data_IF_945243885473
#
_entry.id   IF_945243885473
#
_cell.length_a   1.000
_cell.length_b   1.000
_cell.length_c   1.000
_cell.angle_alpha   90.00
_cell.angle_beta   90.00
_cell.angle_gamma   90.00
#
_symmetry.space_group_name_H-M   'P 1'
#
loop_
_entity.id
_entity.type
_entity.pdbx_description
1 polymer ?
#
# COMPACT_ATOMS: atom_id res chain seq x y z
N UNK A 1 -18.18 26.86 7.68
CA UNK A 1 -19.27 27.40 7.66
C UNK A 1 -19.26 26.47 6.39
N UNK A 2 -20.62 26.12 6.09
CA UNK A 2 -21.19 25.39 4.65
C UNK A 2 -21.13 26.27 3.28
N UNK A 3 -21.15 28.05 3.65
CA UNK A 3 -21.26 28.55 2.69
C UNK A 3 -22.57 29.35 3.18
N UNK A 4 -23.88 29.08 3.94
CA UNK A 4 -25.13 29.32 5.12
C UNK A 4 -25.16 30.13 5.70
N UNK A 5 -23.80 29.82 6.55
CA UNK A 5 -23.96 30.89 8.44
C UNK A 5 -23.83 29.57 9.20
N UNK A 6 -24.06 28.22 8.40
CA UNK A 6 -24.24 26.83 9.62
C UNK A 6 -22.88 26.48 10.14
N UNK A 7 -22.63 26.50 11.60
CA UNK A 7 -21.32 25.72 12.09
C UNK A 7 -21.80 24.31 12.08
N UNK A 8 -20.18 23.79 12.14
CA UNK A 8 -20.56 22.05 12.67
C UNK A 8 -21.01 20.91 11.16
N UNK A 9 -21.25 22.08 10.13
CA UNK A 9 -21.45 20.61 8.75
C UNK A 9 -20.72 19.88 8.15
N UNK A 10 -20.04 18.73 8.83
CA UNK A 10 -19.20 17.72 8.26
C UNK A 10 -19.08 17.33 6.60
N UNK A 11 -20.32 17.50 5.93
CA UNK A 11 -20.59 17.37 4.87
C UNK A 11 -19.63 18.43 3.86
N UNK A 12 -19.71 19.71 4.44
CA UNK A 12 -19.48 20.39 3.86
C UNK A 12 -17.27 20.90 4.52
N UNK A 13 -17.20 20.40 5.52
CA UNK A 13 -15.67 19.85 5.74
C UNK A 13 -15.19 18.90 4.96
N UNK A 14 -15.59 17.59 4.93
CA UNK A 14 -15.37 16.90 3.77
C UNK A 14 -15.33 17.33 2.20
N UNK A 15 -16.12 18.31 1.96
CA UNK A 15 -16.10 18.47 0.39
C UNK A 15 -14.79 19.28 0.44
N UNK A 16 -14.95 20.35 1.09
CA UNK A 16 -13.49 21.50 1.56
C UNK A 16 -12.15 20.64 1.52
N UNK A 17 -12.03 20.38 2.59
CA UNK A 17 -10.69 18.78 2.36
C UNK A 17 -10.39 18.38 0.86
N UNK A 18 -11.63 17.38 0.28
CA UNK A 18 -11.60 16.89 -0.87
C UNK A 18 -11.38 17.51 -2.14
N UNK A 19 -11.98 18.91 -2.42
CA UNK A 19 -11.94 19.76 -3.51
C UNK A 19 -10.85 20.89 -3.06
N UNK A 20 -10.33 20.84 -2.17
CA UNK A 20 -9.13 21.61 -1.70
C UNK A 20 -8.06 21.47 -2.89
N UNK A 21 -7.43 22.63 -3.65
CA UNK A 21 -6.42 22.88 -4.58
C UNK A 21 -5.29 22.07 -4.44
N UNK A 22 -4.63 22.30 -2.75
CA UNK A 22 -3.46 21.21 -2.56
C UNK A 22 -3.86 19.66 -2.72
N UNK A 23 -5.18 19.17 -2.46
CA UNK A 23 -5.61 17.79 -2.45
C UNK A 23 -5.53 17.36 -4.00
N UNK A 24 -6.11 18.39 -4.56
CA UNK A 24 -6.52 17.92 -6.13
C UNK A 24 -5.35 18.30 -7.44
N UNK A 25 -4.02 18.94 -6.64
CA UNK A 25 -2.97 19.95 -7.71
C UNK A 25 -1.83 19.42 -6.62
N UNK A 26 -1.05 18.59 -6.38
CA UNK A 26 0.00 18.78 -5.33
C UNK A 26 1.25 19.12 -6.16
N UNK A 27 1.78 19.37 -5.55
CA UNK A 27 3.20 20.50 -6.10
C UNK A 27 4.03 19.33 -6.64
N UNK A 28 4.61 19.30 -8.38
CA UNK A 28 5.28 18.16 -8.03
C UNK A 28 6.85 19.26 -7.74
N UNK A 29 7.08 18.61 -6.42
CA UNK A 29 8.26 18.53 -5.72
C UNK A 29 9.30 16.88 -5.90
N UNK A 30 10.53 17.12 -6.26
CA UNK A 30 10.96 15.84 -6.10
C UNK A 30 11.40 14.95 -4.65
N UNK A 31 11.25 16.29 -4.19
CA UNK A 31 11.40 15.73 -2.86
C UNK A 31 10.03 15.37 -1.66
N UNK A 32 9.21 15.47 -2.33
CA UNK A 32 7.53 15.76 -1.95
C UNK A 32 7.01 14.66 -2.07
N UNK A 33 6.33 14.35 -0.93
CA UNK A 33 5.43 13.20 -0.69
C UNK A 33 6.03 12.24 1.03
N UNK A 34 5.52 11.12 1.13
CA UNK A 34 6.18 10.58 2.61
C UNK A 34 6.32 9.20 2.53
N UNK A 35 6.87 8.60 2.49
CA UNK A 35 6.88 7.07 2.50
C UNK A 35 5.65 6.82 3.24
N UNK A 36 4.79 5.54 2.67
CA UNK A 36 3.95 4.97 3.41
C UNK A 36 4.19 3.98 4.56
N UNK A 37 4.06 3.90 5.69
CA UNK A 37 4.22 3.19 6.51
C UNK A 37 4.22 1.74 6.49
N UNK A 38 4.41 0.77 6.65
CA UNK A 38 4.68 -0.65 6.30
C UNK A 38 3.05 -1.36 6.94
N UNK A 39 2.38 -0.79 8.05
CA UNK A 39 1.32 -1.26 8.37
C UNK A 39 0.09 -0.80 7.82
N UNK A 40 0.31 0.79 7.01
CA UNK A 40 -0.90 0.82 6.00
C UNK A 40 -0.78 0.34 4.84
N UNK A 41 0.49 0.01 4.69
CA UNK A 41 0.48 -0.74 3.11
C UNK A 41 -0.37 -1.86 3.01
N UNK A 42 -0.50 -2.76 4.24
CA UNK A 42 -0.79 -3.75 4.84
C UNK A 42 -2.53 -3.21 4.68
N UNK A 43 -2.75 -2.51 5.32
CA UNK A 43 -4.16 -2.13 4.97
C UNK A 43 -5.05 -1.36 4.29
N UNK A 44 -4.48 -0.91 3.39
CA UNK A 44 -4.29 -0.72 1.98
C UNK A 44 -4.75 -1.66 1.17
N UNK A 45 -4.26 -2.69 1.25
CA UNK A 45 -4.28 -3.75 0.70
C UNK A 45 -5.56 -4.93 0.92
N UNK A 46 -5.60 -4.77 2.75
CA UNK A 46 -6.60 -5.71 2.77
C UNK A 46 -8.05 -5.29 2.80
N UNK A 47 -7.94 -3.79 2.91
CA UNK A 47 -9.24 -3.28 2.77
C UNK A 47 -9.68 -3.15 0.80
N UNK A 48 -8.64 -3.18 -0.09
CA UNK A 48 -9.27 -3.09 -1.31
C UNK A 48 -9.63 -4.27 -1.79
N UNK A 49 -8.90 -5.57 -1.29
CA UNK A 49 -9.17 -6.81 -1.85
C UNK A 49 -10.14 -7.69 -0.91
N UNK A 50 -10.49 -6.92 -0.27
CA UNK A 50 -11.51 -7.56 0.53
C UNK A 50 -10.92 -8.70 1.51
N UNK A 51 -9.58 -8.45 2.36
CA UNK A 51 -9.81 -9.68 3.47
C UNK A 51 -10.79 -9.60 4.38
N UNK A 52 -11.23 -10.79 4.83
CA UNK A 52 -12.54 -11.16 5.51
C UNK A 52 -11.99 -12.19 6.21
N UNK A 53 -12.23 -12.10 7.78
CA UNK A 53 -12.51 -12.88 9.04
C UNK A 53 -13.69 -13.85 9.27
N UNK A 54 -13.95 -14.73 9.16
CA UNK A 54 -15.58 -15.60 9.00
C UNK A 54 -15.81 -16.13 10.33
N UNK A 55 -14.79 -15.41 11.77
CA UNK A 55 -14.90 -15.43 13.35
C UNK A 55 -14.76 -14.03 13.22
N UNK A 56 -14.55 -13.03 12.85
CA UNK A 56 -14.68 -11.98 13.07
C UNK A 56 -13.90 -11.14 14.21
N UNK A 57 -12.56 -11.95 14.21
CA UNK A 57 -11.45 -11.91 15.46
C UNK A 57 -10.34 -10.99 14.42
N UNK A 58 -10.24 -11.18 13.56
CA UNK A 58 -9.15 -10.74 12.72
C UNK A 58 -7.80 -10.99 13.13
N UNK A 59 -7.52 -12.11 13.03
CA UNK A 59 -6.08 -12.74 13.88
C UNK A 59 -5.18 -12.33 12.53
N UNK A 60 -3.97 -12.02 13.39
CA UNK A 60 -2.63 -11.88 12.63
C UNK A 60 -1.78 -12.12 13.65
N UNK A 61 -0.65 -12.84 12.51
CA UNK A 61 1.05 -13.02 13.45
C UNK A 61 1.71 -11.96 13.75
N UNK A 62 2.50 -11.85 14.66
CA UNK A 62 3.34 -10.97 14.85
C UNK A 62 4.66 -10.06 13.94
N UNK A 63 4.33 -9.15 13.57
CA UNK A 63 4.85 -8.14 12.19
C UNK A 63 5.84 -7.41 12.58
N UNK A 64 6.13 -7.75 13.87
CA UNK A 64 7.20 -6.92 14.89
C UNK A 64 8.77 -6.98 14.53
N UNK A 65 8.95 -7.84 13.83
CA UNK A 65 10.32 -8.34 12.79
C UNK A 65 10.30 -7.94 11.82
N UNK A 66 11.18 -7.15 11.85
CA UNK A 66 11.78 -6.57 10.43
C UNK A 66 12.21 -7.59 9.37
N UNK A 67 13.03 -8.68 9.62
CA UNK A 67 13.48 -9.55 8.72
C UNK A 67 12.76 -10.09 8.29
N UNK A 68 11.67 -10.78 8.52
CA UNK A 68 10.60 -11.79 8.17
C UNK A 68 8.70 -11.10 8.24
N UNK A 69 8.61 -9.50 8.95
CA UNK A 69 7.81 -8.65 8.73
C UNK A 69 7.88 -7.11 8.62
N UNK A 70 6.76 -6.75 8.96
CA UNK A 70 6.82 -5.38 8.94
C UNK A 70 7.37 -4.69 9.69
N UNK A 71 8.47 -4.78 10.49
CA UNK A 71 9.03 -4.05 11.66
C UNK A 71 8.36 -3.04 12.44
N UNK A 72 6.53 -3.51 12.34
CA UNK A 72 6.38 -2.74 12.83
C UNK A 72 4.66 -3.32 13.64
N UNK A 73 3.90 -3.57 14.48
CA UNK A 73 2.55 -3.94 14.81
C UNK A 73 1.89 -3.14 15.70
N UNK A 74 0.69 -2.55 15.40
CA UNK A 74 -0.30 -2.01 16.09
C UNK A 74 -0.30 -2.45 17.55
N UNK A 75 -0.54 -1.20 18.41
CA UNK A 75 -0.53 -1.68 19.93
C UNK A 75 0.66 -1.80 20.71
N UNK A 76 2.08 -1.99 19.63
CA UNK A 76 3.45 -2.16 20.08
C UNK A 76 4.29 -1.47 19.87
N UNK A 77 4.06 -0.36 20.17
CA UNK A 77 5.09 0.77 19.77
C UNK A 77 6.33 0.58 21.21
N UNK A 78 7.22 0.42 20.60
CA UNK A 78 8.46 0.41 21.33
C UNK A 78 8.79 1.93 22.31
N UNK A 79 8.13 2.99 21.96
CA UNK A 79 8.05 4.52 23.13
C UNK A 79 7.05 5.08 22.42
N UNK A 80 7.03 6.01 23.62
CA UNK A 80 5.88 7.51 23.27
C UNK A 80 5.64 8.02 22.30
N UNK A 81 6.82 8.42 21.74
CA UNK A 81 6.57 9.04 20.00
C UNK A 81 6.34 7.78 18.92
N UNK A 82 5.93 6.29 19.39
CA UNK A 82 5.50 5.88 17.92
C UNK A 82 6.70 4.94 17.73
N UNK A 83 7.15 4.64 16.64
CA UNK A 83 7.91 3.83 15.35
C UNK A 83 9.29 4.27 15.26
N UNK A 84 8.89 5.70 15.12
CA UNK A 84 9.76 6.28 14.65
C UNK A 84 9.83 8.10 15.09
N UNK A 85 11.11 8.52 14.95
CA UNK A 85 11.12 10.36 15.47
C UNK A 85 10.34 11.37 14.91
N UNK A 86 9.23 11.79 15.30
CA UNK A 86 8.77 13.11 13.93
C UNK A 86 10.00 13.80 13.06
N UNK A 87 10.89 13.89 13.68
CA UNK A 87 12.02 14.77 13.57
C UNK A 87 12.94 14.24 12.29
N UNK A 88 12.77 12.71 12.18
CA UNK A 88 13.78 12.29 11.77
C UNK A 88 14.52 12.49 10.45
N UNK A 89 15.74 12.60 9.44
CA UNK A 89 15.94 12.99 8.32
C UNK A 89 16.64 12.07 8.21
N UNK A 90 16.89 10.95 6.98
CA UNK A 90 18.05 9.99 6.45
C UNK A 90 19.21 10.70 6.66
N UNK A 91 19.89 10.51 6.93
CA UNK A 91 21.32 11.43 7.29
C UNK A 91 22.51 10.95 5.69
N UNK A 92 23.06 11.29 5.16
CA UNK A 92 23.35 11.75 4.10
C UNK A 92 23.28 11.88 2.64
N UNK A 93 21.49 12.19 2.64
CA UNK A 93 20.43 12.21 1.71
C UNK A 93 19.87 13.48 1.46
N UNK A 94 19.42 14.12 0.06
CA UNK A 94 19.37 15.03 -0.17
C UNK A 94 18.10 15.39 0.26
N UNK A 95 17.34 14.70 1.19
CA UNK A 95 16.14 15.06 2.85
C UNK A 95 16.73 16.08 3.16
N UNK A 96 18.21 15.38 4.54
CA UNK A 96 18.26 15.98 5.35
C UNK A 96 19.03 17.09 4.67
N UNK A 97 19.68 17.21 3.16
CA UNK A 97 20.74 18.79 2.93
C UNK A 97 19.82 19.91 2.50
N UNK A 98 18.27 19.47 2.34
CA UNK A 98 17.10 19.97 2.21
C UNK A 98 16.37 20.43 3.30
N UNK A 99 17.12 19.98 4.85
CA UNK A 99 16.44 20.44 6.01
C UNK A 99 15.36 19.67 6.03
N UNK A 100 14.76 18.77 5.21
CA UNK A 100 13.51 18.21 5.21
C UNK A 100 13.59 17.19 6.66
N UNK A 101 12.45 16.43 6.65
CA UNK A 101 12.12 15.55 7.42
C UNK A 101 11.77 14.20 6.92
N UNK A 102 11.95 12.57 7.08
CA UNK A 102 11.09 11.75 6.38
C UNK A 102 11.07 10.67 7.53
N UNK A 103 10.04 10.92 8.43
CA UNK A 103 10.10 9.54 9.98
C UNK A 103 10.14 8.52 9.84
N UNK A 104 9.31 7.79 8.39
CA UNK A 104 9.05 6.28 8.35
C UNK A 104 10.41 6.04 7.94
N UNK A 105 11.26 6.54 7.36
CA UNK A 105 12.54 5.83 6.60
C UNK A 105 13.79 5.33 8.36
N UNK A 106 13.28 5.79 9.43
CA UNK A 106 13.95 5.48 10.63
C UNK A 106 13.93 4.48 10.74
N UNK A 107 12.72 3.33 10.35
CA UNK A 107 12.21 1.99 10.64
C UNK A 107 12.43 1.10 9.05
N UNK A 108 12.96 1.71 7.86
CA UNK A 108 13.54 1.21 6.83
C UNK A 108 14.92 1.30 6.35
N UNK A 109 14.95 -0.57 6.23
CA UNK A 109 16.67 -0.89 6.18
C UNK A 109 16.52 -2.06 5.26
N UNK A 110 17.43 -1.79 4.34
CA UNK A 110 17.46 -3.05 3.62
C UNK A 110 17.35 -4.33 4.00
N UNK A 111 17.32 -4.91 5.17
CA UNK A 111 16.51 -5.98 5.79
C UNK A 111 15.04 -5.60 6.25
N UNK A 112 14.30 -4.59 6.60
CA UNK A 112 12.92 -4.38 6.34
C UNK A 112 12.73 -4.49 5.38
N UNK A 113 13.00 -3.73 4.05
CA UNK A 113 12.74 -3.91 2.54
C UNK A 113 12.70 -5.62 2.04
N UNK A 114 13.81 -6.44 2.64
CA UNK A 114 13.54 -7.80 2.40
C UNK A 114 12.46 -8.86 3.03
N UNK A 115 12.25 -8.53 4.28
CA UNK A 115 11.38 -8.77 5.17
C UNK A 115 10.13 -8.62 4.32
N UNK A 116 10.08 -7.37 4.40
CA UNK A 116 8.20 -6.85 4.23
C UNK A 116 8.20 -7.35 2.80
N UNK A 117 8.83 -8.19 1.46
CA UNK A 117 8.71 -8.71 0.56
C UNK A 117 8.74 -10.05 0.75
N UNK A 118 9.23 -10.93 1.78
CA UNK A 118 8.89 -12.29 2.12
C UNK A 118 7.41 -12.29 2.63
N UNK A 119 7.71 -11.64 3.21
CA UNK A 119 5.68 -11.24 4.46
C UNK A 119 4.71 -11.35 3.80
N UNK A 120 4.93 -10.40 2.34
CA UNK A 120 3.62 -10.10 1.36
C UNK A 120 3.59 -11.27 0.74
N UNK A 121 4.49 -11.90 -0.28
CA UNK A 121 4.55 -13.30 -0.81
C UNK A 121 3.90 -14.36 -0.07
N UNK A 122 3.74 -14.53 1.00
CA UNK A 122 2.91 -15.59 1.88
C UNK A 122 1.79 -15.36 1.87
N UNK A 123 1.61 -13.58 2.71
CA UNK A 123 0.33 -13.19 3.16
C UNK A 123 -0.64 -13.11 2.04
N UNK A 124 -0.07 -12.43 1.12
CA UNK A 124 -0.84 -11.81 -0.40
C UNK A 124 -1.66 -13.17 -0.99
N UNK A 125 -0.97 -14.26 -0.77
CA UNK A 125 -1.60 -15.60 -1.21
C UNK A 125 -2.75 -16.34 -0.52
N UNK A 126 -2.09 -16.72 0.84
CA UNK A 126 -2.75 -17.58 1.55
C UNK A 126 -3.34 -16.65 2.70
N UNK A 127 -3.45 -15.68 3.09
CA UNK A 127 -3.89 -15.19 4.52
C UNK A 127 -3.05 -15.48 5.44
N UNK A 128 -4.00 -15.67 6.66
CA UNK A 128 -3.53 -16.15 8.09
C UNK A 128 -4.63 -16.70 9.11
N UNK A 129 -4.93 -17.96 8.98
CA UNK A 129 -6.01 -18.87 9.28
C UNK A 129 -7.30 -18.64 8.52
N UNK A 130 -8.58 -18.07 9.16
CA UNK A 130 -9.81 -17.51 8.43
C UNK A 130 -9.60 -16.32 8.08
N UNK A 131 -8.32 -15.36 8.40
CA UNK A 131 -8.24 -13.77 7.71
C UNK A 131 -7.97 -14.32 6.72
N UNK A 132 -8.55 -14.24 4.97
CA UNK A 132 -7.99 -14.11 3.68
C UNK A 132 -8.43 -13.39 2.42
N UNK A 133 -7.79 -12.81 1.95
CA UNK A 133 -8.55 -12.28 0.87
C UNK A 133 -9.34 -13.22 -0.31
N UNK A 134 -10.46 -12.23 -0.43
CA UNK A 134 -11.40 -12.95 -1.20
C UNK A 134 -11.21 -12.46 -2.67
N UNK A 135 -10.78 -11.15 -3.27
CA UNK A 135 -10.02 -10.82 -4.02
C UNK A 135 -11.09 -10.61 -5.34
N UNK A 136 -12.38 -10.83 -4.89
CA UNK A 136 -13.76 -10.70 -6.19
C UNK A 136 -13.07 -9.99 -7.05
N UNK A 137 -13.60 -8.79 -7.17
CA UNK A 137 -13.29 -7.56 -8.26
C UNK A 137 -12.02 -8.69 -9.30
N UNK A 138 -10.42 -8.90 -8.89
CA UNK A 138 -9.78 -9.04 -9.43
C UNK A 138 -9.50 -10.22 -10.17
N UNK A 139 -10.20 -11.19 -9.68
CA UNK A 139 -10.63 -13.05 -9.93
C UNK A 139 -11.43 -12.58 -11.80
N UNK A 140 -12.22 -11.52 -11.49
CA UNK A 140 -13.04 -11.00 -12.92
C UNK A 140 -11.96 -11.01 -13.95
N UNK A 141 -10.73 -10.38 -13.36
CA UNK A 141 -10.16 -9.89 -14.56
C UNK A 141 -8.78 -10.39 -14.47
N UNK A 142 -8.53 -11.56 -13.56
CA UNK A 142 -7.21 -12.48 -13.39
C UNK A 142 -6.44 -12.85 -14.61
N UNK A 143 -7.13 -12.91 -16.26
CA UNK A 143 -6.72 -13.52 -17.00
C UNK A 143 -6.34 -12.15 -18.13
N UNK A 144 -6.69 -10.82 -17.36
CA UNK A 144 -6.09 -9.64 -18.47
C UNK A 144 -4.83 -9.07 -17.22
N UNK A 145 -3.32 -9.11 -17.63
CA UNK A 145 -2.35 -8.17 -16.59
C UNK A 145 -2.69 -6.94 -16.85
N UNK A 146 -2.86 -6.04 -17.73
CA UNK A 146 -3.41 -4.74 -17.89
C UNK A 146 -4.70 -4.08 -17.15
N UNK A 147 -5.40 -4.85 -17.12
CA UNK A 147 -6.24 -4.69 -16.34
C UNK A 147 -6.66 -4.63 -15.15
N UNK A 148 -5.59 -5.38 -14.31
CA UNK A 148 -5.30 -6.12 -12.98
C UNK A 148 -4.75 -4.80 -12.43
N UNK A 149 -3.40 -4.38 -13.42
CA UNK A 149 -2.57 -3.45 -12.92
C UNK A 149 -2.79 -2.35 -12.91
N UNK A 150 -3.93 -1.74 -14.07
CA UNK A 150 -4.80 -0.20 -13.59
C UNK A 150 -5.81 -0.69 -12.42
N UNK A 151 -6.32 -1.61 -12.33
CA UNK A 151 -7.09 -1.63 -11.03
C UNK A 151 -6.58 -1.23 -9.70
N UNK A 152 -5.23 -2.03 -9.45
CA UNK A 152 -4.76 -2.30 -8.18
C UNK A 152 -3.84 -0.90 -8.50
N UNK A 153 -3.51 0.01 -9.46
CA UNK A 153 -3.01 1.30 -9.55
C UNK A 153 -3.99 2.48 -9.04
N UNK A 154 -5.28 2.22 -9.30
CA UNK A 154 -6.37 2.95 -9.05
C UNK A 154 -6.29 3.10 -7.30
N UNK A 155 -6.52 1.43 -7.08
CA UNK A 155 -6.79 1.26 -5.93
C UNK A 155 -5.99 1.23 -4.59
N UNK A 156 -5.08 1.32 -5.00
CA UNK A 156 -3.46 1.16 -3.63
C UNK A 156 -2.82 2.41 -4.20
N UNK A 157 -2.15 2.77 -5.58
CA UNK A 157 -2.04 3.85 -5.56
C UNK A 157 -2.65 5.22 -4.98
N UNK A 158 -3.90 5.55 -6.19
CA UNK A 158 -4.43 6.80 -6.70
C UNK A 158 -4.43 6.77 -8.00
N UNK A 159 -3.55 5.59 -8.77
CA UNK A 159 -2.95 6.26 -10.58
C UNK A 159 -2.12 6.96 -9.99
N UNK A 160 -1.24 6.55 -8.82
CA UNK A 160 0.25 7.40 -9.18
C UNK A 160 1.37 6.63 -9.58
N UNK A 161 1.30 5.19 -10.09
CA UNK A 161 1.91 4.72 -10.77
C UNK A 161 2.09 5.62 -12.32
N UNK A 162 3.42 5.29 -12.78
CA UNK A 162 3.69 5.83 -14.15
C UNK A 162 3.33 4.96 -14.98
N UNK A 163 2.91 5.39 -16.16
CA UNK A 163 2.73 4.21 -17.46
C UNK A 163 4.21 3.08 -17.50
N UNK A 164 5.11 3.81 -17.69
CA UNK A 164 6.17 2.90 -17.61
C UNK A 164 6.11 1.58 -16.18
N UNK A 165 6.05 2.05 -15.55
CA UNK A 165 5.84 0.92 -14.20
C UNK A 165 4.63 -0.12 -14.71
N UNK A 166 3.74 0.48 -14.55
CA UNK A 166 2.07 -0.04 -15.25
C UNK A 166 2.51 -1.32 -16.08
N UNK A 167 3.24 -1.02 -17.30
CA UNK A 167 3.33 -1.93 -18.47
C UNK A 167 4.55 -2.94 -18.22
N UNK A 168 5.46 -2.05 -17.33
CA UNK A 168 6.48 -3.23 -16.85
C UNK A 168 6.21 -4.63 -15.86
N UNK A 169 4.99 -4.20 -14.90
CA UNK A 169 4.47 -4.91 -14.38
C UNK A 169 3.38 -5.69 -14.75
N UNK A 170 3.00 -5.24 -16.44
CA UNK A 170 1.90 -6.05 -16.76
C UNK A 170 2.37 -7.30 -17.62
N UNK A 171 4.12 -6.43 -18.32
CA UNK A 171 4.67 -7.51 -19.06
C UNK A 171 5.32 -8.80 -18.47
N UNK A 172 5.66 -8.14 -16.85
CA UNK A 172 5.93 -9.35 -16.42
C UNK A 172 4.93 -10.82 -15.79
N UNK A 173 3.60 -10.14 -15.47
CA UNK A 173 2.99 -10.86 -15.14
C UNK A 173 2.73 -11.61 -16.71
N UNK A 174 2.47 -11.02 -17.67
CA UNK A 174 2.31 -11.80 -19.20
C UNK A 174 3.08 -13.08 -19.58
N UNK A 175 4.31 -12.82 -18.30
CA UNK A 175 4.93 -14.51 -18.49
C UNK A 175 4.44 -15.65 -17.76
N UNK A 176 3.59 -15.16 -17.07
CA UNK A 176 2.47 -16.85 -17.18
C UNK A 176 1.02 -16.47 -17.36
N UNK A 177 0.75 -17.46 -18.46
CA UNK A 177 -0.49 -17.43 -19.18
C UNK A 177 -1.45 -18.04 -18.21
N UNK A 178 -2.87 -17.05 -17.53
CA UNK A 178 -3.57 -17.04 -17.52
C UNK A 178 -5.07 -17.09 -18.20
N UNK A 179 -6.10 -17.73 -18.63
CA UNK A 179 -6.97 -17.78 -19.23
C UNK A 179 -8.58 -17.52 -18.10
N UNK A 180 -9.22 -17.60 -18.74
CA UNK A 180 -10.72 -17.13 -17.84
C UNK A 180 -11.08 -18.76 -17.42
N UNK A 181 -10.92 -19.82 -18.55
CA UNK A 181 -10.83 -20.81 -17.95
C UNK A 181 -9.77 -21.76 -17.33
N UNK A 182 -8.54 -20.79 -16.52
CA UNK A 182 -7.73 -21.69 -15.65
C UNK A 182 -8.16 -21.69 -14.35
N UNK A 183 -7.46 -22.51 -13.58
CA UNK A 183 -7.89 -22.79 -11.61
C UNK A 183 -8.40 -21.50 -11.07
N UNK A 184 -8.93 -21.53 -10.24
CA UNK A 184 -9.07 -20.39 -9.41
C UNK A 184 -7.52 -20.52 -8.37
N UNK A 185 -6.84 -21.48 -7.86
CA UNK A 185 -5.24 -21.46 -7.95
C UNK A 185 -4.05 -20.87 -8.69
N UNK A 186 -4.84 -21.20 -9.86
CA UNK A 186 -3.70 -20.70 -11.15
C UNK A 186 -3.99 -18.72 -10.68
N UNK A 187 -5.62 -18.22 -11.05
CA UNK A 187 -5.78 -17.15 -10.27
C UNK A 187 -5.47 -16.46 -9.61
N UNK A 188 -5.41 -16.83 -8.34
CA UNK A 188 -4.81 -16.64 -7.11
C UNK A 188 -3.46 -16.32 -7.13
N UNK A 189 -2.71 -17.30 -8.38
CA UNK A 189 -1.50 -17.28 -8.01
C UNK A 189 -0.84 -16.07 -9.23
N UNK A 190 -1.56 -15.92 -10.19
CA UNK A 190 -1.10 -14.23 -10.78
C UNK A 190 -1.77 -13.10 -9.97
N UNK A 191 -3.03 -12.94 -9.22
CA UNK A 191 -3.33 -12.01 -8.54
C UNK A 191 -2.55 -12.00 -7.04
N UNK A 192 -2.08 -12.56 -6.73
CA UNK A 192 -0.67 -12.64 -5.97
C UNK A 192 0.40 -11.67 -6.28
N UNK A 193 1.04 -12.34 -7.39
CA UNK A 193 2.18 -11.67 -8.02
C UNK A 193 2.03 -10.27 -8.15
N UNK A 194 0.64 -9.97 -8.87
CA UNK A 194 0.22 -8.57 -9.36
C UNK A 194 0.28 -7.59 -8.06
N UNK A 195 -0.65 -7.94 -7.27
CA UNK A 195 -0.14 -6.91 -5.55
C UNK A 195 1.16 -7.24 -5.02
N UNK A 196 2.11 -8.15 -5.13
CA UNK A 196 3.61 -8.05 -4.94
C UNK A 196 4.05 -7.14 -5.49
N UNK A 197 4.14 -7.03 -6.97
CA UNK A 197 5.06 -6.39 -8.13
C UNK A 197 4.09 -4.78 -7.64
N UNK A 198 3.23 -4.83 -7.74
CA UNK A 198 2.51 -3.16 -7.19
C UNK A 198 2.93 -2.53 -5.98
N UNK A 199 2.67 -3.30 -5.08
CA UNK A 199 3.07 -2.68 -3.52
C UNK A 199 4.48 -3.15 -3.53
N UNK A 200 5.50 -3.21 -4.07
CA UNK A 200 7.30 -3.57 -3.87
C UNK A 200 7.27 -2.04 -5.31
N UNK A 201 6.84 -1.53 -5.60
CA UNK A 201 7.18 -0.40 -6.68
C UNK A 201 7.48 0.43 -5.79
N UNK A 202 8.58 1.34 -5.85
CA UNK A 202 8.89 2.65 -5.48
C UNK A 202 7.56 3.88 -5.18
N UNK A 203 7.48 3.97 -6.62
CA UNK A 203 6.07 4.64 -6.45
C UNK A 203 4.65 4.58 -5.83
N UNK A 204 4.80 3.40 -5.76
CA UNK A 204 3.51 2.67 -4.41
C UNK A 204 4.24 3.07 -3.14
N UNK A 205 5.54 2.64 -2.62
CA UNK A 205 5.80 3.04 -1.46
C UNK A 205 6.22 4.58 -1.22
N UNK A 206 6.36 5.68 -1.97
CA UNK A 206 5.99 6.56 -1.65
C UNK A 206 4.26 7.57 -2.04
N UNK A 207 3.76 7.86 -1.00
CA UNK A 207 2.83 8.76 -1.35
C UNK A 207 2.69 10.12 -1.39
N UNK A 208 2.05 10.71 -2.40
CA UNK A 208 2.26 12.11 -2.45
C UNK A 208 1.03 12.54 -2.52
#
# INVERSE_FOLDING_TARGET
DNGKGVRGDLKAVWRAVLTDPEALDPPANPLGGKLRAPVLRLLGWAHSCGVHSDNGAYEIYSTERADEGLGQMPLKSPSVFNFYRPGYGPPHTEIAKAGLVAPEFQIETETSLAGYINFLQWLLRWGYKDVKPTYVSLRAIAHDPPAMVAWLNLHLSGNQLSDATCALIAAALASKTVTAASSDSDKLDMIAAACLLVMSAPEYLVQK
#
